data_IF_653508719390
#
_entry.id   IF_653508719390
#
_cell.length_a   1.000
_cell.length_b   1.000
_cell.length_c   1.000
_cell.angle_alpha   90.00
_cell.angle_beta   90.00
_cell.angle_gamma   90.00
#
_symmetry.space_group_name_H-M   'P 1'
#
loop_
_entity.id
_entity.type
_entity.pdbx_description
1 polymer ?
#
# COMPACT_ATOMS: atom_id res chain seq x y z
N UNK A 1 -10.37 34.78 10.34
CA UNK A 1 -10.99 33.75 10.94
C UNK A 1 -10.91 33.24 12.46
N UNK A 2 -11.90 32.84 13.01
CA UNK A 2 -11.80 33.01 14.75
C UNK A 2 -11.58 31.36 14.63
N UNK A 3 -10.86 30.61 15.85
CA UNK A 3 -10.64 29.39 16.21
C UNK A 3 -11.55 28.30 15.72
N UNK A 4 -12.94 28.89 16.58
CA UNK A 4 -14.04 28.28 16.68
C UNK A 4 -14.68 27.94 15.16
N UNK A 5 -14.51 29.20 14.26
CA UNK A 5 -15.01 28.98 12.99
C UNK A 5 -13.82 27.90 11.79
N UNK A 6 -12.66 27.46 12.26
CA UNK A 6 -11.62 26.77 11.59
C UNK A 6 -11.91 25.15 11.84
N UNK A 7 -12.61 24.96 13.58
CA UNK A 7 -12.70 24.16 14.10
C UNK A 7 -14.44 23.28 13.53
N UNK A 8 -15.60 24.38 13.70
CA UNK A 8 -16.58 24.01 12.74
C UNK A 8 -16.36 23.89 11.58
N UNK A 9 -15.75 24.43 10.41
CA UNK A 9 -15.56 23.90 9.21
C UNK A 9 -14.81 22.45 9.31
N UNK A 10 -13.62 22.13 9.96
CA UNK A 10 -12.47 20.99 10.32
C UNK A 10 -13.46 19.90 10.38
N UNK A 11 -14.76 20.30 11.42
CA UNK A 11 -15.86 19.30 11.96
C UNK A 11 -17.02 18.71 10.41
N UNK A 12 -16.94 19.71 10.12
CA UNK A 12 -17.77 19.40 8.75
C UNK A 12 -17.36 18.81 7.51
N UNK A 13 -15.97 19.41 7.28
CA UNK A 13 -15.02 18.36 6.71
C UNK A 13 -14.61 16.82 6.76
N UNK A 14 -14.23 16.53 7.93
CA UNK A 14 -14.48 15.46 9.00
C UNK A 14 -15.38 14.41 8.41
N UNK A 15 -16.54 14.99 8.86
CA UNK A 15 -18.14 14.70 8.50
C UNK A 15 -18.81 13.77 7.26
N UNK A 16 -17.68 15.23 6.35
CA UNK A 16 -18.38 14.14 4.76
C UNK A 16 -17.42 13.23 4.31
N UNK A 17 -15.53 13.26 4.54
CA UNK A 17 -14.90 12.44 4.55
C UNK A 17 -15.60 10.94 5.45
N UNK A 18 -16.42 10.94 6.53
CA UNK A 18 -16.81 9.67 6.95
C UNK A 18 -17.73 9.23 6.33
N UNK A 19 -18.75 10.16 5.43
CA UNK A 19 -19.62 9.42 4.71
C UNK A 19 -19.12 9.41 3.42
N UNK A 20 -18.60 9.66 2.74
CA UNK A 20 -17.58 9.05 1.69
C UNK A 20 -16.88 8.04 1.67
N UNK A 21 -16.07 7.85 2.70
CA UNK A 21 -15.35 6.13 2.76
C UNK A 21 -16.48 5.21 3.17
N UNK A 22 -17.58 5.75 4.00
CA UNK A 22 -18.87 4.77 4.03
C UNK A 22 -19.38 3.99 2.83
N UNK A 23 -19.70 5.05 2.12
CA UNK A 23 -20.20 5.20 0.54
C UNK A 23 -19.12 4.27 -0.08
N UNK A 24 -17.85 4.66 -0.29
CA UNK A 24 -16.98 4.00 -0.85
C UNK A 24 -16.78 2.26 -0.73
N UNK A 25 -17.24 2.11 0.74
CA UNK A 25 -17.02 0.94 1.42
C UNK A 25 -17.95 0.10 0.80
N UNK A 26 -19.16 0.42 0.76
CA UNK A 26 -20.71 -0.12 0.39
C UNK A 26 -20.53 -0.34 -1.34
N UNK A 27 -19.81 0.64 -1.96
CA UNK A 27 -19.62 0.09 -3.00
C UNK A 27 -18.49 -0.83 -3.32
N UNK A 28 -17.64 -1.13 -3.18
CA UNK A 28 -16.49 -2.16 -2.62
C UNK A 28 -17.23 -3.34 -2.35
N UNK A 29 -18.74 -3.51 -1.53
CA UNK A 29 -19.55 -4.92 -1.29
C UNK A 29 -19.92 -5.09 -2.24
N UNK A 30 -20.88 -3.63 -3.09
CA UNK A 30 -21.62 -4.46 -4.18
C UNK A 30 -20.74 -5.00 -5.17
N UNK A 31 -19.60 -4.46 -5.39
CA UNK A 31 -18.81 -4.35 -6.29
C UNK A 31 -18.33 -5.88 -6.91
N UNK A 32 -18.11 -6.94 -5.10
CA UNK A 32 -18.08 -8.01 -4.51
C UNK A 32 -18.83 -8.82 -4.88
N UNK A 33 -20.03 -8.64 -4.08
CA UNK A 33 -21.35 -9.48 -4.17
C UNK A 33 -21.72 -9.45 -6.22
N UNK A 34 -21.62 -8.56 -7.06
CA UNK A 34 -21.74 -8.65 -8.11
C UNK A 34 -20.77 -9.44 -8.65
N UNK A 35 -19.35 -9.94 -8.50
CA UNK A 35 -18.23 -10.07 -9.04
C UNK A 35 -18.24 -11.89 -8.63
N UNK A 36 -19.23 -11.92 -7.78
CA UNK A 36 -19.38 -13.36 -7.20
C UNK A 36 -20.53 -14.49 -7.55
N UNK A 37 -21.56 -13.12 -7.85
CA UNK A 37 -22.94 -13.37 -9.33
C UNK A 37 -22.53 -13.50 -10.41
N UNK A 38 -21.57 -13.54 -10.88
CA UNK A 38 -20.52 -13.50 -12.23
C UNK A 38 -19.90 -14.42 -12.57
N UNK A 39 -19.38 -15.16 -10.91
CA UNK A 39 -18.33 -16.34 -11.28
C UNK A 39 -19.16 -17.38 -11.34
N UNK A 40 -20.23 -17.45 -10.91
CA UNK A 40 -21.09 -18.32 -10.23
C UNK A 40 -21.86 -18.91 -11.80
N UNK A 41 -22.29 -17.95 -12.81
CA UNK A 41 -23.02 -17.93 -13.79
C UNK A 41 -21.92 -18.85 -14.96
N UNK A 42 -21.11 -18.56 -14.50
CA UNK A 42 -20.25 -18.87 -16.04
C UNK A 42 -19.97 -20.46 -15.36
N UNK A 43 -20.34 -21.63 -14.76
CA UNK A 43 -20.07 -22.65 -14.46
C UNK A 43 -20.99 -23.51 -15.46
N UNK A 44 -21.78 -23.33 -16.36
CA UNK A 44 -22.71 -23.75 -17.26
C UNK A 44 -22.87 -23.57 -18.96
N UNK A 45 -21.65 -24.08 -19.64
CA UNK A 45 -21.47 -23.66 -21.20
C UNK A 45 -20.00 -24.55 -21.07
N UNK A 46 -20.06 -25.80 -22.33
CA UNK A 46 -19.20 -27.22 -22.61
C UNK A 46 -17.89 -26.38 -23.64
N UNK A 47 -16.51 -26.77 -23.09
CA UNK A 47 -15.50 -26.56 -23.60
C UNK A 47 -15.50 -26.18 -25.34
N UNK A 48 -14.53 -25.42 -25.59
CA UNK A 48 -14.29 -25.08 -26.82
C UNK A 48 -12.82 -24.89 -26.29
N UNK A 49 -11.88 -25.08 -26.71
CA UNK A 49 -10.34 -24.96 -27.00
C UNK A 49 -10.11 -23.43 -27.80
N UNK A 50 -9.50 -22.55 -27.56
CA UNK A 50 -8.37 -21.56 -28.02
C UNK A 50 -7.23 -20.96 -27.20
N UNK A 51 -6.17 -20.78 -27.44
CA UNK A 51 -5.08 -19.74 -27.00
C UNK A 51 -5.16 -19.87 -25.48
N UNK A 52 -3.38 -20.29 -25.61
CA UNK A 52 -2.39 -20.09 -24.70
C UNK A 52 -2.56 -18.53 -24.20
N UNK A 53 -3.88 -18.34 -23.15
CA UNK A 53 -3.41 -16.53 -22.02
C UNK A 53 -2.53 -17.56 -20.86
N UNK A 54 -1.22 -16.79 -20.61
CA UNK A 54 -0.96 -16.82 -19.75
C UNK A 54 -2.08 -16.70 -18.70
N UNK A 55 -1.61 -18.10 -17.89
CA UNK A 55 -3.14 -17.98 -16.24
C UNK A 55 -2.23 -16.96 -15.13
N UNK A 56 -3.01 -15.84 -14.69
CA UNK A 56 -2.13 -14.95 -13.75
C UNK A 56 -2.32 -16.85 -12.94
N UNK A 57 -1.33 -16.49 -11.97
CA UNK A 57 -1.33 -18.09 -10.74
C UNK A 57 -2.33 -18.09 -10.19
N UNK A 58 -2.74 -19.47 -10.18
CA UNK A 58 -4.68 -19.64 -9.53
C UNK A 58 -4.05 -19.62 -8.04
N UNK A 59 -4.47 -18.74 -7.31
CA UNK A 59 -4.57 -18.76 -5.88
C UNK A 59 -5.32 -19.69 -5.39
N UNK A 60 -4.39 -20.92 -4.92
CA UNK A 60 -5.22 -22.23 -4.26
C UNK A 60 -6.26 -21.81 -3.35
N UNK A 61 -7.39 -22.43 -3.20
CA UNK A 61 -8.32 -21.95 -2.99
C UNK A 61 -8.60 -23.19 -0.64
N UNK A 62 -7.45 -24.27 -1.54
CA UNK A 62 -7.26 -25.09 -0.61
C UNK A 62 -6.66 -24.58 0.94
N UNK A 63 -6.75 -24.53 2.07
CA UNK A 63 -5.80 -23.61 3.30
C UNK A 63 -4.43 -24.12 3.14
N UNK A 64 -3.88 -25.38 2.89
CA UNK A 64 -2.52 -26.17 2.85
C UNK A 64 -1.87 -25.67 1.76
N UNK A 65 -2.32 -25.32 1.04
CA UNK A 65 -1.87 -24.87 -0.42
C UNK A 65 -1.06 -23.33 -0.26
N UNK A 66 -2.14 -22.50 0.92
CA UNK A 66 -1.57 -20.81 0.90
C UNK A 66 -0.07 -20.68 1.28
N UNK A 67 1.00 -21.10 0.83
CA UNK A 67 2.36 -21.05 1.09
C UNK A 67 1.52 -19.72 1.58
N UNK A 68 2.15 -19.06 2.27
CA UNK A 68 1.91 -17.48 2.82
C UNK A 68 2.20 -16.78 1.78
N UNK A 69 1.46 -15.65 1.16
CA UNK A 69 2.11 -15.41 0.09
C UNK A 69 3.48 -14.06 0.49
N UNK A 70 4.57 -14.37 0.35
CA UNK A 70 5.80 -13.98 1.17
C UNK A 70 6.00 -12.51 0.96
N UNK A 71 4.81 -11.68 -0.12
CA UNK A 71 4.85 -10.40 -0.73
C UNK A 71 3.73 -9.57 0.39
N UNK A 72 2.73 -10.62 1.26
CA UNK A 72 1.33 -10.19 2.16
C UNK A 72 2.06 -9.33 2.63
N UNK A 73 1.41 -8.08 3.71
CA UNK A 73 1.13 -7.56 4.48
C UNK A 73 2.14 -6.34 3.81
N UNK A 74 3.79 -6.49 2.83
CA UNK A 74 4.69 -5.49 2.64
C UNK A 74 3.92 -4.23 1.88
N UNK A 75 3.31 -4.54 1.22
CA UNK A 75 2.30 -2.57 0.84
C UNK A 75 2.07 -1.99 1.73
N UNK A 76 0.89 -2.63 2.89
CA UNK A 76 0.64 -2.16 3.60
C UNK A 76 0.97 -1.75 4.57
N UNK A 77 2.53 -2.36 4.93
CA UNK A 77 3.91 -1.95 5.70
C UNK A 77 4.13 -0.78 5.46
N UNK A 78 4.56 -0.46 3.80
CA UNK A 78 5.39 0.90 3.05
C UNK A 78 4.20 1.59 2.99
N UNK A 79 3.23 1.87 3.12
CA UNK A 79 1.71 2.54 2.91
C UNK A 79 2.30 2.90 4.11
N UNK A 80 1.76 1.96 5.61
CA UNK A 80 1.46 2.92 7.06
C UNK A 80 2.93 3.56 7.42
N UNK A 81 4.58 2.99 6.37
CA UNK A 81 5.43 4.09 7.23
C UNK A 81 4.95 5.26 6.15
N UNK A 82 5.07 5.60 4.76
CA UNK A 82 4.56 6.70 4.16
C UNK A 82 3.79 7.67 4.67
N UNK A 83 2.42 7.07 4.81
CA UNK A 83 1.66 7.65 5.51
C UNK A 83 1.35 8.35 7.25
N UNK A 84 2.61 7.43 8.04
CA UNK A 84 2.81 7.78 9.22
C UNK A 84 2.88 9.44 9.68
N UNK A 85 3.16 10.44 8.90
CA UNK A 85 3.37 11.38 9.38
C UNK A 85 2.05 12.62 8.43
N UNK A 86 1.93 13.30 8.75
CA UNK A 86 0.90 14.94 8.16
C UNK A 86 1.28 15.33 7.41
N UNK A 87 2.51 15.62 7.27
CA UNK A 87 3.85 16.43 6.50
C UNK A 87 3.85 16.16 4.92
N UNK A 88 3.44 16.56 4.04
CA UNK A 88 3.83 15.87 2.31
C UNK A 88 5.17 16.17 2.23
N UNK A 89 6.05 16.97 2.90
CA UNK A 89 7.34 17.10 2.40
C UNK A 89 8.54 15.95 3.35
N UNK A 90 7.75 15.45 4.22
CA UNK A 90 8.33 14.01 4.77
C UNK A 90 7.99 13.02 4.30
N UNK A 91 6.67 12.93 3.83
CA UNK A 91 6.04 11.89 2.69
C UNK A 91 6.58 11.61 1.48
N UNK A 92 7.51 12.69 1.41
CA UNK A 92 8.00 12.45 -0.05
C UNK A 92 9.70 11.86 0.38
N UNK A 93 9.93 12.42 1.52
CA UNK A 93 11.55 11.53 2.73
C UNK A 93 11.28 10.77 2.46
N UNK A 94 10.31 9.96 3.06
CA UNK A 94 10.05 8.55 3.29
C UNK A 94 9.38 7.81 2.29
N UNK A 95 8.90 8.38 0.89
CA UNK A 95 8.98 7.44 -0.76
C UNK A 95 9.91 7.24 -0.74
N UNK A 96 11.08 8.33 -0.85
CA UNK A 96 12.35 8.36 -1.37
C UNK A 96 13.40 7.15 -0.27
N UNK A 97 13.38 7.05 0.90
CA UNK A 97 13.64 6.51 1.49
C UNK A 97 13.44 4.75 1.20
N UNK A 98 12.02 4.33 0.95
CA UNK A 98 11.23 3.43 0.46
C UNK A 98 12.00 2.74 -1.23
N UNK A 99 12.53 4.00 -1.75
CA UNK A 99 12.81 3.49 -3.00
C UNK A 99 14.38 3.22 -2.99
N UNK A 100 15.14 3.93 -2.33
CA UNK A 100 15.92 3.42 -1.72
C UNK A 100 16.60 1.73 -1.22
N UNK A 101 15.38 1.49 -0.41
CA UNK A 101 15.58 0.18 0.06
C UNK A 101 14.99 -1.12 -0.53
N UNK A 102 14.00 -0.76 -1.46
CA UNK A 102 13.84 -1.41 -2.88
C UNK A 102 14.60 -1.31 -3.78
N UNK A 103 15.88 -0.41 -4.19
CA UNK A 103 16.31 -0.82 -4.80
C UNK A 103 18.07 -1.22 -4.28
N UNK A 104 18.10 -1.56 -3.12
CA UNK A 104 18.87 -1.88 -2.48
C UNK A 104 19.83 -3.78 -3.09
N UNK A 105 20.88 -3.63 -3.19
CA UNK A 105 21.76 -4.52 -3.72
C UNK A 105 21.06 -6.06 -3.72
N UNK A 106 21.11 -6.16 -1.94
CA UNK A 106 20.74 -7.01 -1.56
C UNK A 106 18.77 -7.71 -1.38
N UNK A 107 17.85 -6.55 -1.40
CA UNK A 107 16.50 -6.84 -1.93
C UNK A 107 15.94 -6.79 -3.21
N UNK A 108 16.57 -6.20 -3.78
CA UNK A 108 16.26 -6.01 -5.20
C UNK A 108 16.43 -7.34 -6.35
N UNK A 109 15.63 -7.96 -6.94
CA UNK A 109 16.08 -8.59 -7.84
C UNK A 109 17.12 -8.64 -9.02
N UNK A 110 17.89 -9.56 -9.36
CA UNK A 110 18.79 -9.53 -10.41
C UNK A 110 17.88 -9.40 -11.29
N UNK A 111 18.47 -8.36 -12.73
CA UNK A 111 18.14 -8.22 -13.73
C UNK A 111 16.99 -6.98 -13.62
N UNK A 112 17.04 -6.64 -12.61
CA UNK A 112 15.53 -5.39 -12.24
C UNK A 112 16.91 -4.31 -12.04
N UNK A 113 16.06 -2.95 -13.34
CA UNK A 113 17.09 -2.09 -13.49
C UNK A 113 16.58 -0.93 -12.20
N UNK A 114 15.41 -0.59 -12.10
CA UNK A 114 15.09 0.21 -10.88
C UNK A 114 13.52 -0.46 -10.09
N UNK A 115 13.66 -0.64 -9.28
CA UNK A 115 12.58 -1.35 -8.60
C UNK A 115 11.44 -0.52 -7.91
N UNK A 116 10.10 -0.31 -8.58
CA UNK A 116 9.31 0.66 -8.58
C UNK A 116 8.12 -0.39 -7.39
N UNK A 117 7.81 -1.46 -7.45
CA UNK A 117 7.08 -2.68 -6.78
C UNK A 117 7.60 -3.87 -5.47
N UNK A 118 6.67 -3.98 -5.40
CA UNK A 118 7.09 -5.30 -3.84
C UNK A 118 7.55 -6.15 -4.52
N UNK A 119 6.90 -6.83 -6.02
CA UNK A 119 7.45 -8.12 -6.64
C UNK A 119 9.14 -7.62 -7.58
N UNK A 120 9.56 -6.81 -7.15
CA UNK A 120 10.95 -6.66 -7.23
C UNK A 120 11.77 -7.25 -6.20
N UNK A 121 11.17 -7.07 -4.74
CA UNK A 121 12.29 -7.68 -3.48
C UNK A 121 12.28 -9.36 -3.73
N UNK A 122 13.70 -9.50 -3.52
CA UNK A 122 14.18 -10.78 -3.46
C UNK A 122 13.26 -11.36 -2.63
N UNK A 123 12.77 -12.97 -3.00
CA UNK A 123 12.03 -13.36 -1.65
C UNK A 123 12.65 -13.86 -0.43
N UNK A 124 14.01 -14.40 -0.47
CA UNK A 124 14.59 -14.79 0.87
C UNK A 124 14.86 -12.91 1.21
N UNK A 125 14.85 -12.08 0.63
CA UNK A 125 15.09 -10.51 1.32
C UNK A 125 13.93 -9.95 1.58
N UNK A 126 12.51 -10.76 1.86
CA UNK A 126 11.56 -9.71 2.64
C UNK A 126 12.13 -9.55 4.05
N UNK A 127 11.87 -10.56 4.64
CA UNK A 127 12.71 -10.15 6.10
C UNK A 127 13.43 -9.46 6.41
N UNK A 128 14.08 -9.19 5.55
CA UNK A 128 15.45 -8.10 5.41
C UNK A 128 15.26 -6.64 5.09
N UNK A 129 13.98 -6.68 4.46
CA UNK A 129 13.58 -5.40 3.80
C UNK A 129 12.51 -5.30 4.80
N UNK A 130 12.09 -5.68 5.27
CA UNK A 130 11.06 -5.55 6.44
C UNK A 130 11.05 -4.99 7.79
N UNK A 131 12.52 -5.74 8.19
CA UNK A 131 13.33 -5.06 9.26
C UNK A 131 13.88 -3.72 9.02
N UNK A 132 14.11 -3.79 7.89
CA UNK A 132 14.93 -2.01 7.67
C UNK A 132 13.75 -1.43 7.82
N UNK A 133 13.02 -1.43 7.01
CA UNK A 133 11.46 -0.38 6.53
C UNK A 133 11.22 0.11 8.55
N UNK A 134 11.05 -1.19 9.58
CA UNK A 134 11.10 -0.98 10.67
C UNK A 134 11.50 -0.05 11.70
N UNK A 135 13.37 -0.36 10.78
CA UNK A 135 14.27 0.34 11.64
C UNK A 135 14.56 1.79 11.25
N UNK A 136 13.91 2.11 10.37
CA UNK A 136 13.36 2.97 9.62
C UNK A 136 12.34 4.15 9.96
N UNK A 137 11.53 3.09 10.56
CA UNK A 137 10.38 3.88 10.91
C UNK A 137 10.38 4.23 13.04
N UNK A 138 11.63 3.26 13.41
CA UNK A 138 11.60 3.17 15.01
C UNK A 138 13.05 4.36 15.09
N UNK A 139 13.36 4.26 14.37
CA UNK A 139 14.80 5.88 14.29
C UNK A 139 13.61 7.20 13.93
N UNK A 140 12.68 6.78 14.24
CA UNK A 140 11.83 8.85 13.83
C UNK A 140 12.38 9.09 12.77
N UNK A 141 11.48 10.18 12.75
CA UNK A 141 11.71 10.51 11.29
C UNK A 141 12.75 11.82 11.21
N UNK A 142 13.91 11.06 10.07
CA UNK A 142 15.37 11.90 9.85
C UNK A 142 15.05 12.94 8.66
N UNK A 143 13.71 13.81 8.71
CA UNK A 143 13.62 15.16 8.46
C UNK A 143 13.48 15.49 9.74
N UNK A 144 14.83 16.23 10.22
CA UNK A 144 14.35 17.39 11.40
C UNK A 144 13.43 18.31 10.60
N UNK A 145 12.52 18.98 11.30
CA UNK A 145 12.07 19.94 10.81
C UNK A 145 12.92 20.95 10.87
N UNK A 146 12.85 21.43 9.23
CA UNK A 146 13.40 22.90 9.02
C UNK A 146 13.01 23.56 10.31
N UNK A 147 14.20 24.03 11.37
CA UNK A 147 14.27 24.84 12.24
C UNK A 147 13.39 26.04 11.65
N UNK A 148 12.45 26.23 12.22
CA UNK A 148 11.56 27.80 11.84
C UNK A 148 12.70 28.61 12.46
N UNK A 149 13.08 29.87 11.44
CA UNK A 149 14.31 30.30 11.38
C UNK A 149 13.58 31.66 12.50
N UNK A 150 12.96 30.91 13.55
CA UNK A 150 12.55 31.78 14.68
C UNK A 150 14.33 32.56 14.71
N UNK A 151 13.99 34.13 13.65
CA UNK A 151 14.88 35.17 14.15
C UNK A 151 13.91 36.31 14.04
N UNK A 152 13.47 36.58 15.30
CA UNK A 152 13.15 37.60 15.78
C UNK A 152 13.93 38.55 15.97
N UNK A 153 13.96 39.56 14.52
CA UNK A 153 13.92 40.84 14.06
C UNK A 153 12.65 41.64 13.33
#
# INVERSE_FOLDING_TARGET
>A
MSLEQTIAENTAAIKELIAITKQSNELRTEAMDKIAATATATKAAPKKETAKEEAKPQISTSPEDRKENPYEGIKEAIAGYITGTDRPEERDARKTKVKALLNHEKIKKEGVADATSTDHIREESIDLFMKNLNALKDKGDLTSPKADSDDLV
#
